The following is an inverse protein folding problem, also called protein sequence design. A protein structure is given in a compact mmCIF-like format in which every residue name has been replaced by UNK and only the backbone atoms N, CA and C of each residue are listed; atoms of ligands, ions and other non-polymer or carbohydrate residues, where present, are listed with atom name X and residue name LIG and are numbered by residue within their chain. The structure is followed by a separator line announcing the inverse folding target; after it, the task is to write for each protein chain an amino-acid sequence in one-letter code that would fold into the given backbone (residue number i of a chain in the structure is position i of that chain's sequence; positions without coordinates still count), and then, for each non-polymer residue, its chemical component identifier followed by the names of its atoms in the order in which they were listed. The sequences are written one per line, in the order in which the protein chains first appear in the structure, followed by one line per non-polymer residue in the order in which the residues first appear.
data_IF_981260742442
#
_entry.id   IF_981260742442
#
_cell.length_a   1.000
_cell.length_b   1.000
_cell.length_c   1.000
_cell.angle_alpha   90.00
_cell.angle_beta   90.00
_cell.angle_gamma   90.00
#
_symmetry.space_group_name_H-M   'P 1'
#
loop_
_entity.id
_entity.type
_entity.pdbx_description
1 polymer ?
#
# COMPACT_ATOMS: atom_id res chain seq x y z
N UNK A 1 -4.82 22.72 -1.78
CA UNK A 1 -4.76 21.17 -1.99
C UNK A 1 -3.48 20.48 -1.83
N UNK A 2 -3.54 19.77 -0.34
CA UNK A 2 -2.74 19.49 0.40
C UNK A 2 -2.90 17.53 0.54
N UNK A 3 -3.74 17.39 -0.29
CA UNK A 3 -4.12 16.11 -0.15
C UNK A 3 -3.80 14.80 -0.62
N UNK A 4 -2.87 15.29 -1.40
CA UNK A 4 -2.23 13.45 -1.83
C UNK A 4 -0.94 12.98 -1.33
N UNK A 5 -0.51 14.20 -0.26
CA UNK A 5 0.98 13.55 0.84
C UNK A 5 0.42 12.61 1.98
N UNK A 6 -0.76 13.64 2.65
CA UNK A 6 -1.09 12.33 4.10
C UNK A 6 -1.28 11.46 3.35
N UNK A 7 -2.12 10.64 2.39
CA UNK A 7 -1.92 9.30 2.21
C UNK A 7 -0.79 8.30 2.33
N UNK A 8 -0.02 9.11 1.33
CA UNK A 8 1.42 8.72 1.22
C UNK A 8 2.44 8.64 2.62
N UNK A 9 2.64 8.90 3.77
CA UNK A 9 3.18 9.34 4.89
C UNK A 9 2.64 8.01 5.47
N UNK A 10 1.04 8.06 5.38
CA UNK A 10 -0.11 6.81 6.40
C UNK A 10 0.53 5.09 5.33
N UNK A 11 1.02 5.41 4.55
CA UNK A 11 1.44 3.87 3.87
C UNK A 11 2.52 3.58 4.12
N UNK A 12 3.69 4.67 4.39
CA UNK A 12 4.86 4.06 4.92
C UNK A 12 4.87 4.50 6.48
N UNK A 13 4.10 4.80 7.54
CA UNK A 13 4.12 4.54 8.79
C UNK A 13 3.29 3.59 8.83
N UNK A 14 2.54 3.07 7.80
CA UNK A 14 2.26 1.16 8.51
C UNK A 14 3.17 0.22 7.93
N UNK A 15 4.36 0.84 6.73
CA UNK A 15 5.26 -0.13 6.37
C UNK A 15 6.10 -0.08 7.18
N UNK A 16 6.60 0.76 8.39
CA UNK A 16 7.73 0.69 9.35
C UNK A 16 7.00 -0.11 10.40
N UNK A 17 5.51 0.19 10.79
CA UNK A 17 4.95 -0.35 12.18
C UNK A 17 5.03 -1.72 11.57
N UNK A 18 4.69 -2.57 10.42
CA UNK A 18 4.44 -4.23 9.76
C UNK A 18 5.89 -4.68 10.17
N UNK A 19 6.86 -3.77 9.82
CA UNK A 19 8.38 -4.54 9.54
C UNK A 19 8.62 -4.57 10.92
N UNK A 20 8.38 -4.17 11.80
CA UNK A 20 8.95 -4.43 13.14
C UNK A 20 8.90 -5.88 13.75
N UNK A 21 8.12 -6.58 13.30
CA UNK A 21 7.91 -7.83 13.50
C UNK A 21 8.67 -8.74 12.97
N UNK A 22 9.13 -8.61 12.08
CA UNK A 22 10.30 -9.42 11.56
C UNK A 22 11.67 -9.06 11.89
N UNK A 23 12.71 -10.13 12.16
CA UNK A 23 13.65 -9.51 12.37
C UNK A 23 14.58 -9.18 11.48
N UNK A 24 15.12 -7.85 11.39
CA UNK A 24 15.74 -7.30 10.05
C UNK A 24 17.36 -7.77 10.32
N UNK A 25 17.40 -8.33 9.23
CA UNK A 25 18.91 -8.45 9.40
C UNK A 25 19.68 -7.85 9.53
N UNK A 26 20.80 -7.88 10.79
CA UNK A 26 21.46 -6.88 11.26
C UNK A 26 22.83 -6.05 10.10
N UNK A 27 22.81 -6.65 9.14
CA UNK A 27 23.83 -6.80 8.16
C UNK A 27 23.10 -5.55 6.79
N UNK A 28 21.98 -5.56 6.75
CA UNK A 28 20.95 -4.91 5.87
C UNK A 28 20.73 -3.01 6.70
N UNK A 29 20.22 -3.76 8.13
CA UNK A 29 20.05 -2.65 8.55
C UNK A 29 20.48 -0.80 8.73
N UNK A 30 21.93 -0.79 8.16
CA UNK A 30 23.00 0.39 8.03
C UNK A 30 22.39 0.76 6.46
N UNK A 31 22.16 -0.36 5.86
CA UNK A 31 21.64 0.38 4.07
C UNK A 31 19.83 0.87 4.10
N UNK A 32 19.30 0.07 4.85
CA UNK A 32 17.97 0.72 5.17
C UNK A 32 17.73 1.86 5.73
N UNK A 33 18.61 2.16 6.72
CA UNK A 33 19.11 3.41 7.16
C UNK A 33 18.95 4.90 6.48
N UNK A 34 20.19 4.34 5.87
CA UNK A 34 20.87 5.26 4.78
C UNK A 34 19.92 5.74 3.59
N UNK A 35 18.94 4.39 2.91
CA UNK A 35 17.84 4.29 2.05
C UNK A 35 16.71 5.67 2.71
N UNK A 36 15.95 5.17 3.65
CA UNK A 36 15.15 6.03 4.40
C UNK A 36 15.92 7.70 4.72
N UNK A 37 16.80 7.81 4.99
CA UNK A 37 17.39 8.86 5.28
C UNK A 37 17.37 9.98 3.99
N UNK A 38 18.19 9.23 2.52
CA UNK A 38 18.14 9.74 1.38
C UNK A 38 16.47 9.59 0.88
N UNK A 39 15.31 9.06 1.20
CA UNK A 39 14.23 8.92 0.65
C UNK A 39 13.34 10.43 1.34
N UNK A 40 13.67 10.42 2.92
CA UNK A 40 13.20 11.85 3.66
C UNK A 40 13.72 13.05 2.91
N UNK A 41 15.13 12.91 3.02
CA UNK A 41 15.94 14.11 2.24
C UNK A 41 15.60 14.82 0.97
N UNK A 42 15.04 14.79 0.31
CA UNK A 42 14.78 15.19 -0.86
C UNK A 42 13.27 15.32 -1.32
N UNK A 43 13.45 16.82 -0.89
CA UNK A 43 11.91 17.48 -1.98
C UNK A 43 11.72 17.31 -3.43
N UNK A 44 12.42 16.68 -4.16
CA UNK A 44 12.01 15.91 -5.31
C UNK A 44 12.98 14.32 -5.99
N UNK A 45 12.06 13.78 -6.73
CA UNK A 45 12.61 12.79 -7.09
C UNK A 45 13.14 13.42 -8.71
N UNK A 46 15.11 13.33 -8.53
CA UNK A 46 15.81 13.43 -9.88
C UNK A 46 16.64 12.18 -10.14
N UNK A 47 17.03 12.32 -11.37
CA UNK A 47 17.77 10.95 -12.04
C UNK A 47 18.67 10.84 -10.68
N UNK A 48 19.58 11.48 -10.74
CA UNK A 48 20.28 11.24 -9.21
C UNK A 48 20.15 10.72 -8.63
N UNK A 49 18.57 10.91 -7.79
CA UNK A 49 18.16 10.28 -6.59
C UNK A 49 17.67 9.04 -6.87
N UNK A 50 17.18 8.54 -7.89
CA UNK A 50 16.98 7.33 -8.33
C UNK A 50 17.73 6.18 -8.18
N UNK A 51 18.94 6.69 -9.03
CA UNK A 51 20.37 5.86 -9.20
C UNK A 51 21.01 5.68 -7.85
N UNK A 52 20.76 6.35 -7.13
CA UNK A 52 21.72 6.31 -5.11
C UNK A 52 20.17 5.32 -4.68
N UNK A 53 19.14 5.39 -5.18
CA UNK A 53 18.20 5.00 -3.95
C UNK A 53 18.38 2.84 -4.90
N UNK A 54 18.39 3.11 -6.01
CA UNK A 54 18.66 1.75 -7.04
C UNK A 54 20.02 1.38 -6.18
N UNK A 55 21.05 1.51 -6.26
CA UNK A 55 22.52 0.86 -5.53
C UNK A 55 21.68 0.42 -4.40
N UNK A 56 21.42 1.21 -3.12
CA UNK A 56 20.92 0.92 -1.90
C UNK A 56 20.18 -0.37 -2.40
N UNK A 57 18.83 -0.55 -2.75
CA UNK A 57 17.95 -1.43 -2.86
C UNK A 57 18.63 -2.79 -3.47
N UNK A 58 19.60 -2.62 -4.28
CA UNK A 58 20.31 -3.40 -4.70
C UNK A 58 21.02 -4.06 -3.55
N UNK A 59 21.91 -3.22 -3.21
CA UNK A 59 22.52 -3.87 -1.94
C UNK A 59 21.72 -4.90 -0.82
N UNK A 60 20.84 -3.95 -0.47
CA UNK A 60 20.04 -4.77 0.61
C UNK A 60 19.48 -6.15 0.12
N UNK A 61 18.86 -6.26 -1.30
CA UNK A 61 18.49 -7.18 -2.28
C UNK A 61 19.81 -8.63 -2.55
N UNK A 62 21.02 -8.12 -2.80
CA UNK A 62 21.86 -9.32 -2.28
C UNK A 62 22.42 -9.85 -1.28
N UNK A 63 21.86 -9.05 -0.12
CA UNK A 63 22.09 -9.55 1.35
C UNK A 63 20.77 -10.11 1.87
N UNK A 64 19.80 -9.99 1.24
CA UNK A 64 18.46 -10.52 1.93
C UNK A 64 17.50 -10.07 0.47
N UNK A 65 17.30 -11.24 -0.26
CA UNK A 65 16.86 -11.33 -1.78
C UNK A 65 15.42 -11.33 -1.28
N UNK A 66 14.64 -11.82 0.04
CA UNK A 66 13.26 -11.88 0.17
C UNK A 66 13.03 -10.24 1.01
N UNK A 67 13.58 -9.42 1.25
CA UNK A 67 13.61 -8.25 1.78
C UNK A 67 12.35 -7.59 1.26
N UNK A 68 11.21 -7.17 2.06
CA UNK A 68 9.92 -6.93 1.80
C UNK A 68 9.95 -5.49 1.26
N UNK A 69 10.56 -4.36 1.79
CA UNK A 69 10.61 -2.86 1.53
C UNK A 69 11.81 -3.01 0.37
N UNK A 70 12.85 -3.40 0.49
CA UNK A 70 13.87 -3.48 -1.21
C UNK A 70 12.92 -4.05 -2.16
N UNK A 71 12.42 -4.89 -2.23
CA UNK A 71 11.64 -5.47 -3.32
C UNK A 71 10.41 -4.32 -3.56
N UNK A 72 9.71 -4.24 -2.74
CA UNK A 72 8.29 -3.13 -2.79
C UNK A 72 8.67 -1.73 -3.55
N UNK A 73 9.76 -1.36 -2.86
CA UNK A 73 10.61 0.32 -3.59
C UNK A 73 11.23 -0.20 -4.80
N UNK A 74 11.53 -1.36 -5.30
CA UNK A 74 11.95 -2.00 -6.50
C UNK A 74 11.17 -1.88 -7.67
N UNK A 75 9.83 -2.32 -6.89
CA UNK A 75 8.62 -2.88 -7.77
C UNK A 75 7.86 -1.15 -8.32
N UNK A 76 8.30 0.04 -7.23
CA UNK A 76 8.05 1.35 -7.38
C UNK A 76 8.80 2.13 -8.49
N UNK A 77 9.71 1.44 -8.55
CA UNK A 77 10.88 1.74 -9.61
C UNK A 77 10.53 1.17 -10.64
N UNK A 78 9.95 0.47 -11.17
CA UNK A 78 9.96 -0.28 -12.20
C UNK A 78 8.30 0.40 -12.61
N UNK A 79 7.22 0.69 -11.96
CA UNK A 79 5.89 0.72 -12.05
C UNK A 79 6.34 2.65 -12.45
N UNK A 80 7.05 3.51 -11.71
CA UNK A 80 7.68 4.99 -12.25
C UNK A 80 8.29 5.04 -13.59
N UNK A 81 8.73 3.87 -14.07
CA UNK A 81 9.78 3.98 -15.16
C UNK A 81 8.82 3.32 -16.76
N UNK A 82 7.51 2.45 -16.06
CA UNK A 82 6.47 2.08 -16.77
C UNK A 82 6.48 0.67 -17.18
N UNK A 83 7.67 -0.06 -16.56
CA UNK A 83 7.51 -1.77 -16.64
C UNK A 83 6.78 -2.34 -15.37
N UNK A 84 5.46 -2.48 -16.03
CA UNK A 84 4.60 -2.82 -15.57
C UNK A 84 4.92 -4.58 -14.72
N UNK A 85 5.22 -5.08 -16.01
CA UNK A 85 5.65 -6.38 -16.11
C UNK A 85 6.59 -6.60 -15.00
N UNK A 86 7.68 -6.17 -14.82
CA UNK A 86 8.81 -6.45 -13.70
C UNK A 86 7.89 -6.07 -12.47
N UNK A 87 7.34 -5.24 -12.38
CA UNK A 87 6.83 -4.38 -11.15
C UNK A 87 6.13 -5.79 -11.01
N UNK A 88 5.06 -6.06 -11.28
CA UNK A 88 4.26 -7.37 -11.26
C UNK A 88 4.95 -8.51 -10.66
N UNK A 89 6.10 -8.92 -11.67
CA UNK A 89 6.53 -10.14 -11.26
C UNK A 89 7.85 -10.24 -9.66
N UNK A 90 8.09 -9.00 -9.45
CA UNK A 90 8.44 -9.02 -7.98
C UNK A 90 7.84 -9.19 -7.22
N UNK A 91 6.37 -8.14 -7.37
CA UNK A 91 5.59 -8.06 -6.62
C UNK A 91 5.09 -9.57 -6.19
N UNK A 92 5.10 -10.34 -7.55
CA UNK A 92 3.94 -11.84 -7.01
C UNK A 92 5.31 -12.67 -6.35
N UNK A 93 6.14 -13.04 -6.84
CA UNK A 93 7.82 -13.02 -6.03
C UNK A 93 7.00 -13.06 -4.35
N UNK A 94 7.27 -11.80 -4.10
CA UNK A 94 7.11 -11.58 -2.61
C UNK A 94 5.66 -11.95 -2.20
N UNK A 95 4.87 -11.89 -2.68
CA UNK A 95 3.36 -12.72 -2.01
C UNK A 95 3.87 -14.00 -1.83
N UNK A 96 4.33 -14.70 -2.97
CA UNK A 96 4.81 -16.34 -2.33
C UNK A 96 5.59 -16.59 -1.19
N UNK A 97 6.22 -15.84 -0.88
CA UNK A 97 7.05 -15.65 0.71
C UNK A 97 6.62 -15.15 1.90
N UNK A 98 5.88 -13.70 1.64
CA UNK A 98 5.57 -12.91 2.04
C UNK A 98 4.61 -12.61 1.81
N UNK A 99 3.18 -12.97 2.57
CA UNK A 99 2.21 -12.40 2.08
C UNK A 99 1.55 -11.29 2.67
N UNK A 100 1.95 -10.09 2.08
CA UNK A 100 1.85 -8.63 2.50
C UNK A 100 0.85 -7.84 2.13
N UNK A 101 -0.46 -7.69 2.67
CA UNK A 101 -2.04 -6.73 1.94
C UNK A 101 -1.43 -5.36 0.91
N UNK A 102 -0.40 -5.10 1.27
CA UNK A 102 0.51 -3.77 0.65
C UNK A 102 1.05 -4.30 -0.81
N UNK A 103 1.49 -5.26 -0.76
CA UNK A 103 2.18 -5.89 -2.05
C UNK A 103 1.13 -6.55 -2.68
N UNK A 104 -0.22 -6.88 -2.63
CA UNK A 104 -1.64 -6.91 -3.52
C UNK A 104 -1.77 -6.29 -3.87
N UNK A 105 -2.03 -5.05 -3.22
CA UNK A 105 -2.92 -3.68 -3.46
C UNK A 105 -2.26 -3.49 -4.46
N UNK A 106 -0.73 -3.39 -4.41
CA UNK A 106 -0.30 -2.75 -5.32
C UNK A 106 -0.14 -3.62 -6.99
N UNK A 107 0.04 -4.66 -6.79
CA UNK A 107 -0.10 -5.51 -7.82
C UNK A 107 -1.20 -5.48 -8.51
N UNK A 108 -2.26 -5.55 -7.72
CA UNK A 108 -3.86 -5.36 -8.19
C UNK A 108 -4.00 -4.09 -9.07
N UNK A 109 -3.68 -2.98 -8.61
CA UNK A 109 -3.54 -1.14 -9.10
C UNK A 109 -2.56 -1.93 -10.86
N UNK A 110 -1.44 -2.45 -10.63
CA UNK A 110 -0.60 -2.54 -12.13
C UNK A 110 -1.58 -3.13 -12.64
N UNK A 111 -2.18 -4.30 -12.05
CA UNK A 111 -2.95 -5.34 -13.06
C UNK A 111 -4.06 -4.61 -13.83
N UNK A 112 -5.06 -3.76 -13.16
CA UNK A 112 -5.82 -2.86 -13.25
C UNK A 112 -5.18 -1.76 -14.37
N UNK A 113 -4.07 -0.95 -14.29
CA UNK A 113 -3.21 0.01 -15.07
C UNK A 113 -2.98 -1.05 -16.26
N UNK A 114 -2.58 -2.35 -16.30
CA UNK A 114 -2.31 -2.88 -17.73
C UNK A 114 -3.35 -3.34 -18.20
N UNK A 115 -4.77 -3.68 -17.76
CA UNK A 115 -5.87 -4.11 -18.63
C UNK A 115 -6.14 -5.24 -18.09
N UNK A 116 -5.23 -6.15 -16.77
CA UNK A 116 -5.99 -7.27 -16.87
C UNK A 116 -6.99 -7.65 -15.56
N UNK A 117 -8.01 -6.66 -15.63
CA UNK A 117 -9.50 -7.23 -14.41
C UNK A 117 -9.51 -7.97 -13.80
N UNK A 118 -9.05 -9.54 -14.56
CA UNK A 118 -9.28 -10.90 -14.02
C UNK A 118 -8.54 -10.73 -13.14
N UNK A 119 -7.22 -10.76 -13.23
CA UNK A 119 -6.20 -10.91 -12.03
C UNK A 119 -6.16 -10.00 -11.24
N UNK A 120 -6.41 -8.28 -11.21
CA UNK A 120 -6.73 -7.44 -10.50
C UNK A 120 -7.97 -7.96 -9.44
N UNK A 121 -8.92 -8.15 -9.97
CA UNK A 121 -10.20 -8.64 -8.74
C UNK A 121 -9.85 -10.08 -8.27
N UNK A 122 -9.32 -10.64 -8.48
CA UNK A 122 -8.53 -11.49 -8.23
C UNK A 122 -8.16 -11.48 -6.61
N UNK A 123 -7.01 -10.67 -6.82
CA UNK A 123 -6.64 -9.85 -5.94
C UNK A 123 -7.21 -8.90 -4.79
N UNK A 124 -8.20 -8.43 -5.46
CA UNK A 124 -9.33 -7.46 -4.47
C UNK A 124 -10.20 -8.80 -3.61
N UNK A 125 -10.35 -9.49 -4.31
CA UNK A 125 -11.14 -10.74 -3.71
C UNK A 125 -10.40 -11.34 -2.57
N UNK A 126 -8.89 -11.89 -2.70
CA UNK A 126 -8.26 -11.92 -1.38
C UNK A 126 -8.10 -10.95 -0.54
N UNK A 127 -8.05 -10.02 -0.83
CA UNK A 127 -7.40 -9.25 0.35
C UNK A 127 -9.06 -9.15 1.11
N UNK A 128 -10.14 -8.90 0.23
CA UNK A 128 -11.21 -8.75 1.32
C UNK A 128 -11.72 -10.06 1.88
N UNK A 129 -11.32 -11.28 1.94
CA UNK A 129 -11.76 -12.13 2.23
C UNK A 129 -10.68 -12.37 3.93
N UNK A 130 -9.51 -11.98 3.19
CA UNK A 130 -8.79 -12.16 4.58
C UNK A 130 -9.10 -10.74 5.41
N UNK A 131 -9.36 -9.85 4.87
CA UNK A 131 -9.60 -8.37 6.26
C UNK A 131 -11.20 -8.95 6.66
N UNK A 132 -11.97 -9.73 6.10
CA UNK A 132 -13.26 -9.95 6.66
C UNK A 132 -12.98 -11.30 7.72
N UNK A 133 -11.67 -11.76 7.81
CA UNK A 133 -11.54 -13.01 8.54
C UNK A 133 -11.15 -12.88 9.78
N UNK A 134 -10.39 -11.70 9.68
CA UNK A 134 -9.43 -10.89 10.63
C UNK A 134 -10.27 -9.86 11.32
N UNK A 135 -11.38 -9.32 10.98
CA UNK A 135 -12.07 -8.97 11.28
C UNK A 135 -12.92 -9.15 12.72
N UNK A 136 -13.05 -10.58 12.33
CA UNK A 136 -13.94 -11.77 13.81
C UNK A 136 -13.12 -12.01 14.48
N UNK A 137 -11.96 -12.11 14.61
CA UNK A 137 -11.01 -12.62 15.30
C UNK A 137 -10.28 -11.98 15.70
N UNK A 138 -10.25 -10.50 15.38
CA UNK A 138 -9.63 -9.12 16.07
C UNK A 138 -9.72 -8.52 17.46
N UNK A 139 -9.34 -8.15 18.23
CA UNK A 139 -10.02 -7.39 19.41
C UNK A 139 -9.51 -6.23 19.89
N UNK A 140 -8.59 -6.24 18.53
CA UNK A 140 -7.77 -4.77 19.02
C UNK A 140 -8.64 -4.20 17.96
N UNK A 141 -9.09 -2.88 18.36
CA UNK A 141 -9.61 -1.69 17.91
C UNK A 141 -9.25 -1.09 16.82
N UNK A 142 -7.76 -0.65 16.88
CA UNK A 142 -7.09 -0.16 15.90
C UNK A 142 -6.77 -0.94 14.52
N UNK A 143 -6.57 -2.20 14.91
CA UNK A 143 -6.52 -3.20 13.69
C UNK A 143 -8.10 -3.72 13.06
N UNK A 144 -8.89 -3.58 13.70
CA UNK A 144 -10.13 -3.93 13.23
C UNK A 144 -10.93 -2.63 12.53
N UNK A 145 -10.40 -1.31 12.66
CA UNK A 145 -10.66 -0.13 12.27
C UNK A 145 -9.66 -0.45 10.83
N UNK A 146 -8.65 -0.51 10.68
CA UNK A 146 -7.70 -0.82 10.17
C UNK A 146 -8.34 -1.65 8.54
N UNK A 147 -8.75 -3.33 9.21
CA UNK A 147 -9.68 -4.28 8.27
C UNK A 147 -10.87 -3.25 7.46
N UNK A 148 -11.60 -3.01 8.34
CA UNK A 148 -12.86 -2.36 7.75
C UNK A 148 -12.94 -1.09 6.76
N UNK A 149 -11.01 -0.20 6.82
CA UNK A 149 -11.01 0.78 5.44
C UNK A 149 -10.60 -0.06 4.60
N UNK A 150 -9.70 -1.60 4.43
CA UNK A 150 -9.37 -2.04 3.51
C UNK A 150 -10.76 -2.79 2.71
N UNK A 151 -11.59 -3.44 3.41
CA UNK A 151 -12.88 -3.63 3.10
C UNK A 151 -13.93 -3.24 2.25
N UNK A 152 -13.72 -1.85 2.49
CA UNK A 152 -14.13 -0.39 1.46
C UNK A 152 -13.78 -0.33 0.36
N UNK A 153 -12.20 -0.48 0.52
CA UNK A 153 -11.26 0.10 -0.53
C UNK A 153 -11.32 -1.09 -1.34
N UNK A 154 -11.34 -2.23 -1.13
CA UNK A 154 -11.65 -3.50 -2.00
C UNK A 154 -13.27 -3.51 -2.71
N UNK A 155 -14.09 -3.43 -2.11
CA UNK A 155 -15.47 -2.96 -2.83
C UNK A 155 -15.13 -2.19 -3.83
N UNK A 156 -15.01 -1.40 -3.33
CA UNK A 156 -14.90 0.16 -4.35
C UNK A 156 -13.96 -0.05 -5.97
N UNK A 157 -13.04 -0.83 -5.66
CA UNK A 157 -11.97 -1.15 -6.76
C UNK A 157 -12.60 -2.05 -7.68
N UNK A 158 -13.46 -3.26 -7.37
CA UNK A 158 -13.95 -4.11 -7.59
C UNK A 158 -15.49 -3.70 -7.95
N UNK A 159 -15.62 -2.16 -7.88
CA UNK A 159 -17.03 -1.71 -8.77
C UNK A 159 -17.99 -1.40 -7.83
N UNK A 160 -17.98 -1.93 -6.78
CA UNK A 160 -19.44 -1.33 -5.62
C UNK A 160 -19.42 0.14 -5.83
N UNK A 161 -20.86 0.27 -5.87
CA UNK A 161 -21.43 1.26 -5.48
C UNK A 161 -21.20 2.18 -4.28
N UNK A 162 -20.68 3.00 -4.25
CA UNK A 162 -20.01 4.23 -3.13
C UNK A 162 -21.37 4.01 -2.23
N UNK A 163 -22.37 4.51 -2.49
CA UNK A 163 -23.23 4.85 -1.08
C UNK A 163 -23.74 3.08 -0.48
N UNK A 164 -23.66 2.40 -1.12
CA UNK A 164 -24.03 1.07 -0.95
C UNK A 164 -22.66 0.80 -0.07
N UNK A 165 -21.36 1.29 -0.03
CA UNK A 165 -20.23 0.97 0.49
C UNK A 165 -20.09 1.50 1.78
N UNK A 166 -20.37 2.89 1.69
CA UNK A 166 -20.65 3.49 2.95
C UNK A 166 -21.55 3.51 3.98
N UNK A 167 -22.90 2.88 3.73
CA UNK A 167 -24.00 2.44 4.23
C UNK A 167 -23.50 1.41 5.26
N UNK A 168 -22.37 0.58 4.53
CA UNK A 168 -21.94 -0.67 5.34
C UNK A 168 -20.75 -0.39 6.43
N UNK A 169 -20.21 0.23 5.95
CA UNK A 169 -18.96 1.12 6.56
C UNK A 169 -18.93 0.98 7.68
N UNK A 170 -20.47 2.68 7.94
CA UNK A 170 -21.02 3.18 8.30
C UNK A 170 -21.42 2.49 9.67
N UNK A 171 -22.33 1.03 9.29
CA UNK A 171 -22.99 -0.23 10.44
C UNK A 171 -21.97 -0.97 11.00
N UNK A 172 -20.91 -1.25 10.33
CA UNK A 172 -19.87 -2.05 10.80
C UNK A 172 -18.51 -1.00 12.00
N UNK A 173 -18.53 0.08 11.54
CA UNK A 173 -17.69 0.90 12.24
C UNK A 173 -18.40 1.70 13.44
N UNK A 174 -19.55 0.95 13.39
CA UNK A 174 -20.33 1.71 14.82
C UNK A 174 -19.78 1.15 16.31
N UNK A 175 -20.02 0.02 16.20
CA UNK A 175 -19.25 -0.75 17.71
C UNK A 175 -17.92 -0.11 18.30
N UNK A 176 -17.09 0.81 17.51
CA UNK A 176 -15.78 1.04 17.62
C UNK A 176 -16.01 2.84 17.50
N UNK A 177 -17.11 3.30 17.31
CA UNK A 177 -17.54 4.89 17.76
C UNK A 177 -17.03 5.32 19.13
N UNK A 178 -16.10 5.75 19.33
CA UNK A 178 -15.29 6.53 20.37
C UNK A 178 -14.57 7.52 20.22
N UNK A 179 -14.49 8.25 21.54
CA UNK A 179 -13.79 9.71 21.04
C UNK A 179 -12.46 9.61 20.46
N UNK A 180 -11.66 8.75 20.76
CA UNK A 180 -10.26 8.25 19.84
C UNK A 180 -10.64 8.16 18.65
N UNK A 181 -11.72 6.99 18.20
CA UNK A 181 -11.49 7.03 16.83
C UNK A 181 -12.63 7.45 15.53
N UNK A 182 -13.29 8.79 16.10
CA UNK A 182 -13.89 9.14 15.36
C UNK A 182 -13.72 9.84 14.36
N UNK A 183 -11.95 10.34 14.61
CA UNK A 183 -11.49 11.61 13.60
C UNK A 183 -11.22 10.29 12.42
N UNK A 184 -10.50 9.16 12.77
CA UNK A 184 -10.12 8.21 11.74
C UNK A 184 -11.06 7.19 11.02
N UNK A 185 -12.33 7.42 11.86
CA UNK A 185 -13.52 7.31 11.24
C UNK A 185 -14.09 7.81 10.00
N UNK A 186 -13.95 9.19 10.25
CA UNK A 186 -14.71 10.66 9.51
C UNK A 186 -13.91 10.76 8.25
N UNK A 187 -12.49 10.23 8.71
CA UNK A 187 -11.29 10.00 7.72
C UNK A 187 -11.68 9.21 6.45
N UNK A 188 -11.93 7.75 7.15
CA UNK A 188 -12.21 6.40 6.42
C UNK A 188 -13.68 7.00 5.30
N UNK A 189 -14.66 7.68 6.19
CA UNK A 189 -16.18 7.76 5.35
C UNK A 189 -15.84 8.76 4.34
N UNK A 190 -14.81 9.93 4.29
CA UNK A 190 -14.27 10.86 3.56
C UNK A 190 -13.98 10.43 2.29
N UNK A 191 -13.55 9.69 2.90
CA UNK A 191 -12.20 8.38 1.19
C UNK A 191 -13.11 7.73 1.06
N UNK A 192 -14.41 6.96 1.26
CA UNK A 192 -15.46 6.51 0.70
C UNK A 192 -15.98 7.69 -0.47
N UNK A 193 -16.43 8.33 0.13
CA UNK A 193 -17.43 9.42 -0.42
C UNK A 193 -16.35 9.80 -2.13
N UNK A 194 -15.59 10.68 -1.38
CA UNK A 194 -14.89 11.09 -2.69
C UNK A 194 -13.65 10.27 -3.33
N UNK A 195 -14.10 8.51 -3.01
CA UNK A 195 -12.93 7.63 -3.78
C UNK A 195 -12.89 8.06 -5.06
N UNK A 196 -11.66 7.25 -6.37
CA UNK A 196 -12.31 7.76 -7.33
C UNK A 196 -10.68 6.75 -7.60
N UNK A 197 -10.98 5.48 -8.47
CA UNK A 197 -10.95 4.25 -8.99
C UNK A 197 -9.65 5.34 -9.67
N UNK A 198 -9.76 6.23 -10.50
CA UNK A 198 -8.59 6.62 -11.76
C UNK A 198 -7.67 7.01 -11.23
N UNK A 199 -8.10 8.01 -10.02
CA UNK A 199 -6.74 8.64 -9.31
C UNK A 199 -5.94 7.43 -8.13
N UNK A 200 -6.61 6.98 -7.80
CA UNK A 200 -6.22 5.60 -7.09
C UNK A 200 -5.08 5.19 -7.80
N UNK A 201 -5.49 4.59 -9.06
CA UNK A 201 -4.36 3.81 -9.77
C UNK A 201 -3.33 4.51 -10.79
N UNK A 202 -3.80 5.96 -11.01
CA UNK A 202 -2.55 7.32 -10.87
C UNK A 202 -1.31 7.57 -10.10
N UNK A 203 -1.54 6.89 -8.40
CA UNK A 203 -0.80 6.41 -8.06
C UNK A 203 0.14 5.54 -8.05
N UNK A 204 -0.08 4.71 -8.18
CA UNK A 204 0.49 3.45 -8.66
C UNK A 204 1.25 3.26 -9.88
N UNK A 205 0.34 3.83 -10.95
CA UNK A 205 0.88 4.16 -12.24
C UNK A 205 2.68 4.94 -12.12
N UNK A 206 2.88 5.84 -11.07
CA UNK A 206 3.50 6.57 -10.76
C UNK A 206 4.57 5.98 -9.92
N UNK A 207 4.44 4.60 -9.23
CA UNK A 207 4.91 3.61 -7.87
C UNK A 207 4.32 4.72 -6.86
N UNK A 208 3.65 5.33 -6.79
CA UNK A 208 3.44 6.41 -5.81
C UNK A 208 3.95 7.59 -5.41
N UNK A 209 5.21 7.87 -6.20
CA UNK A 209 5.79 9.14 -6.43
C UNK A 209 4.66 10.26 -7.08
N UNK A 210 4.35 10.90 -6.35
CA UNK A 210 3.30 11.75 -6.90
C UNK A 210 4.12 13.48 -7.86
N UNK A 211 3.68 12.96 -9.18
CA UNK A 211 4.39 14.36 -9.93
C UNK A 211 3.12 14.91 -10.12
N UNK A 212 3.58 15.71 -9.17
CA UNK A 212 3.35 17.58 -9.30
C UNK A 212 3.17 17.74 -11.10
N UNK A 213 2.16 17.62 -11.93
CA UNK A 213 2.01 18.28 -12.93
C UNK A 213 1.99 19.79 -12.71
#
# INVERSE_FOLDING_TARGET
MRSGFTMFCVVLTFCCNAQREHKINPEVQPYIDTLFKQIVDVDHFSDKTFRRETYYINKILSIDSFDNSANYMKAQIFAYNGAYDSAINILSRQIKHHNWPNNRIFRSALYDITGDSTAALADYKYILRENERLLKTSDEVQKSLGCLYQIALMKLLSGENKGKVLVEYDKASKPFDSIDTRARIAVVKKGIVYFNKEQFLGTYRTGGVGRKR
#
